data_IF_384884191402
#
_entry.id   IF_384884191402
#
_cell.length_a   1.000
_cell.length_b   1.000
_cell.length_c   1.000
_cell.angle_alpha   90.00
_cell.angle_beta   90.00
_cell.angle_gamma   90.00
#
_symmetry.space_group_name_H-M   'P 1'
#
loop_
_entity.id
_entity.type
_entity.pdbx_description
1 polymer ?
#
# COMPACT_ATOMS: atom_id res chain seq x y z
N UNK A 1 5.18 33.68 -10.32
CA UNK A 1 6.14 33.07 -11.28
C UNK A 1 6.29 31.86 -11.02
N UNK A 2 7.21 31.07 -10.05
CA UNK A 2 6.96 29.74 -9.89
C UNK A 2 5.65 28.84 -9.91
N UNK A 3 4.70 29.37 -9.34
CA UNK A 3 3.04 29.05 -9.41
C UNK A 3 2.93 29.40 -10.89
N UNK A 4 2.72 30.15 -11.27
CA UNK A 4 2.25 30.27 -12.75
C UNK A 4 2.83 28.79 -13.60
N UNK A 5 4.36 29.12 -13.58
CA UNK A 5 4.90 28.11 -14.91
C UNK A 5 4.46 26.75 -14.16
N UNK A 6 4.03 26.30 -13.47
CA UNK A 6 3.97 24.70 -12.80
C UNK A 6 2.50 24.72 -12.58
N UNK A 7 1.98 25.35 -12.82
CA UNK A 7 -0.21 25.60 -12.71
C UNK A 7 -0.92 24.29 -12.93
N UNK A 8 -0.18 23.69 -14.64
CA UNK A 8 -0.49 22.76 -15.03
C UNK A 8 0.00 21.48 -14.05
N UNK A 9 0.75 21.25 -13.22
CA UNK A 9 0.95 20.03 -12.35
C UNK A 9 0.19 20.71 -10.88
N UNK A 10 -0.71 21.67 -10.44
CA UNK A 10 -1.37 21.34 -9.81
C UNK A 10 -2.29 21.05 -9.18
N UNK A 11 -2.65 19.84 -8.23
CA UNK A 11 -4.30 18.86 -8.20
C UNK A 11 -5.45 19.92 -7.96
N UNK A 12 -6.33 19.42 -7.52
CA UNK A 12 -7.84 20.26 -7.12
C UNK A 12 -7.49 20.60 -6.13
N UNK A 13 -6.82 20.04 -5.08
CA UNK A 13 -7.28 20.37 -3.75
C UNK A 13 -6.35 21.61 -3.78
N UNK A 14 -7.18 22.78 -3.10
CA UNK A 14 -6.66 24.11 -2.59
C UNK A 14 -6.68 24.34 -1.26
N UNK A 15 -6.97 23.54 -0.43
CA UNK A 15 -7.18 23.61 0.83
C UNK A 15 -7.19 22.60 1.93
N UNK A 16 -7.58 22.49 3.16
CA UNK A 16 -8.07 21.59 3.71
C UNK A 16 -9.08 21.17 4.13
N UNK A 17 -9.76 19.71 3.42
CA UNK A 17 -10.60 19.50 3.24
C UNK A 17 -10.96 18.25 4.64
N UNK A 18 -12.00 18.70 4.82
CA UNK A 18 -12.59 17.99 6.18
C UNK A 18 -12.74 16.49 6.20
N UNK A 19 -13.35 16.20 4.95
CA UNK A 19 -12.99 14.52 4.39
C UNK A 19 -12.20 13.88 4.71
N UNK A 20 -10.75 14.28 4.32
CA UNK A 20 -9.88 13.86 4.56
C UNK A 20 -9.40 13.60 5.88
N UNK A 21 -9.91 14.22 7.15
CA UNK A 21 -9.57 14.51 8.54
C UNK A 21 -10.44 13.52 9.33
N UNK A 22 -11.49 13.39 8.46
CA UNK A 22 -12.77 12.15 8.82
C UNK A 22 -12.35 11.17 8.50
N UNK A 23 -11.85 10.75 7.23
CA UNK A 23 -11.59 9.78 6.72
C UNK A 23 -10.27 9.17 6.94
N UNK A 24 -9.36 10.48 7.83
CA UNK A 24 -7.98 9.65 7.63
C UNK A 24 -6.98 8.83 6.82
N UNK A 25 -7.40 9.84 5.16
CA UNK A 25 -6.83 9.65 3.88
C UNK A 25 -5.50 10.43 4.08
N UNK A 26 -4.50 9.81 4.18
CA UNK A 26 -3.12 10.34 3.60
C UNK A 26 -3.53 11.62 2.28
N UNK A 27 -2.71 12.67 2.58
CA UNK A 27 -2.60 13.46 0.66
C UNK A 27 -2.11 13.38 -0.17
N UNK A 28 -1.14 12.33 0.35
CA UNK A 28 -0.17 11.51 -1.17
C UNK A 28 -0.48 10.39 -1.61
N UNK A 29 -1.98 9.57 -0.74
CA UNK A 29 -2.66 8.42 -1.01
C UNK A 29 -4.04 9.24 -2.37
N UNK A 30 -4.44 10.74 -1.25
CA UNK A 30 -5.24 10.75 -2.71
C UNK A 30 -5.28 12.14 -3.62
N UNK A 31 -3.86 12.55 -3.80
CA UNK A 31 -3.16 13.32 -4.90
C UNK A 31 -3.21 11.98 -6.32
N UNK A 32 -2.75 10.76 -5.49
CA UNK A 32 -2.53 9.58 -6.49
C UNK A 32 -3.26 8.91 -7.06
N UNK A 33 -4.40 9.01 -6.45
CA UNK A 33 -6.13 8.38 -6.79
C UNK A 33 -6.65 9.82 -7.52
N UNK A 34 -6.52 10.94 -7.62
CA UNK A 34 -6.73 11.52 -8.41
C UNK A 34 -6.25 11.88 -10.01
N UNK A 35 -5.05 11.71 -9.59
CA UNK A 35 -4.35 11.35 -11.13
C UNK A 35 -4.92 10.41 -11.85
N UNK A 36 -4.98 8.80 -10.73
CA UNK A 36 -5.56 8.00 -11.76
C UNK A 36 -7.26 8.07 -11.97
N UNK A 37 -7.99 8.46 -11.69
CA UNK A 37 -9.45 8.71 -12.11
C UNK A 37 -9.24 9.82 -13.21
N UNK A 38 -8.20 10.89 -13.36
CA UNK A 38 -7.80 11.68 -14.21
C UNK A 38 -7.28 10.68 -15.54
N UNK A 39 -6.48 9.97 -15.61
CA UNK A 39 -5.86 9.33 -16.54
C UNK A 39 -7.03 8.20 -17.22
N UNK A 40 -7.93 7.66 -16.09
CA UNK A 40 -9.48 6.82 -16.63
C UNK A 40 -10.41 7.89 -16.61
N UNK A 41 -10.29 9.25 -16.83
CA UNK A 41 -11.38 9.92 -17.43
C UNK A 41 -12.60 10.15 -16.28
N UNK A 42 -12.48 9.32 -15.42
CA UNK A 42 -13.47 9.53 -14.23
C UNK A 42 -12.97 10.38 -12.88
N UNK A 43 -12.72 11.59 -13.17
CA UNK A 43 -12.44 12.23 -12.02
C UNK A 43 -13.43 12.53 -10.78
N UNK A 44 -14.88 12.97 -11.61
CA UNK A 44 -16.14 13.07 -10.76
C UNK A 44 -16.31 11.66 -9.84
N UNK A 45 -15.41 10.42 -9.78
CA UNK A 45 -15.54 9.46 -9.35
C UNK A 45 -14.83 9.70 -7.54
N UNK A 46 -14.28 10.43 -7.39
CA UNK A 46 -12.78 10.89 -6.22
C UNK A 46 -13.25 10.53 -5.17
N UNK A 47 -14.88 11.39 -4.82
CA UNK A 47 -15.53 11.68 -2.99
C UNK A 47 -16.20 10.15 -3.19
N UNK A 48 -16.80 9.04 -3.95
CA UNK A 48 -17.06 8.06 -4.16
C UNK A 48 -15.75 6.91 -3.41
N UNK A 49 -15.22 7.18 -4.11
CA UNK A 49 -13.61 6.47 -4.00
C UNK A 49 -12.74 6.90 -2.52
N UNK A 50 -12.93 7.55 -2.11
CA UNK A 50 -13.03 8.72 -0.87
C UNK A 50 -13.23 7.67 0.39
N UNK A 51 -14.98 7.52 -0.15
CA UNK A 51 -15.70 7.09 0.76
C UNK A 51 -15.65 5.94 1.00
N UNK A 52 -15.29 4.95 -0.06
CA UNK A 52 -15.09 3.57 -0.13
C UNK A 52 -13.79 3.20 0.61
N UNK A 53 -13.08 3.91 0.74
CA UNK A 53 -11.48 3.43 1.27
C UNK A 53 -11.95 3.61 2.89
N UNK A 54 -13.06 4.36 3.68
CA UNK A 54 -13.17 4.22 4.67
C UNK A 54 -14.11 3.11 5.46
N UNK A 55 -14.81 2.54 3.90
CA UNK A 55 -15.39 1.22 4.27
C UNK A 55 -14.42 0.24 3.94
N UNK A 56 -13.54 0.11 2.68
CA UNK A 56 -12.69 -0.88 3.05
C UNK A 56 -11.97 -1.52 3.97
N UNK A 57 -11.32 0.06 4.89
CA UNK A 57 -10.52 -0.28 6.11
C UNK A 57 -11.08 -0.50 7.27
N UNK A 58 -12.21 -0.17 7.40
CA UNK A 58 -13.19 -0.86 8.41
C UNK A 58 -13.42 -2.18 8.21
N UNK A 59 -13.65 -2.91 6.67
CA UNK A 59 -14.11 -4.19 6.29
C UNK A 59 -12.90 -4.79 6.42
N UNK A 60 -11.73 -4.71 6.77
CA UNK A 60 -10.25 -5.31 6.57
C UNK A 60 -9.80 -4.83 8.58
N UNK A 61 -10.86 -4.58 8.95
CA UNK A 61 -10.05 -4.49 10.48
C UNK A 61 -9.13 -3.17 10.85
N UNK A 62 -9.47 -2.57 10.32
CA UNK A 62 -9.16 -0.58 10.62
C UNK A 62 -7.48 -0.59 10.37
N UNK A 63 -6.88 -1.47 9.50
CA UNK A 63 -5.32 -1.43 9.50
C UNK A 63 -5.12 0.44 9.00
N UNK A 64 -4.12 0.76 9.73
CA UNK A 64 -3.79 1.98 9.42
C UNK A 64 -3.05 2.87 8.31
N UNK A 65 -3.63 3.87 7.75
CA UNK A 65 -3.38 4.02 6.12
C UNK A 65 -1.78 4.51 6.33
N UNK A 66 -0.94 3.58 6.31
CA UNK A 66 0.48 3.92 6.20
C UNK A 66 0.65 3.00 4.60
N UNK A 67 2.11 3.35 4.60
CA UNK A 67 2.82 2.90 2.91
C UNK A 67 3.06 0.88 3.96
N UNK A 68 2.63 0.01 3.11
CA UNK A 68 2.46 -0.23 1.83
C UNK A 68 0.59 -0.17 2.50
N UNK A 69 -0.11 -0.36 3.01
CA UNK A 69 -1.47 -0.79 3.78
C UNK A 69 -1.99 0.81 3.22
N UNK A 70 -1.95 1.51 2.80
CA UNK A 70 -3.05 2.54 2.06
C UNK A 70 -2.96 2.60 0.93
N UNK A 71 -1.87 2.05 0.07
CA UNK A 71 -2.07 1.43 -1.52
C UNK A 71 -2.76 0.68 -1.62
N UNK A 72 -2.70 -0.32 -0.89
CA UNK A 72 -3.20 -1.81 -0.82
C UNK A 72 -4.83 -1.61 -0.75
N UNK A 73 -5.32 -0.55 0.50
CA UNK A 73 -6.78 -0.37 0.50
C UNK A 73 -7.16 0.61 -0.72
N UNK A 74 -6.44 2.09 -0.72
CA UNK A 74 -7.01 2.65 -2.09
C UNK A 74 -7.19 2.27 -3.48
N UNK A 75 -6.59 0.99 -3.94
CA UNK A 75 -6.67 0.16 -4.98
C UNK A 75 -7.68 -0.56 -5.08
N UNK A 76 -8.10 -1.39 -3.57
CA UNK A 76 -9.30 -2.22 -3.56
C UNK A 76 -10.37 -1.02 -3.73
N UNK A 77 -10.43 0.02 -3.04
CA UNK A 77 -11.97 1.10 -2.92
C UNK A 77 -12.06 1.46 -4.43
N UNK A 78 -11.11 1.89 -5.16
CA UNK A 78 -11.20 1.97 -6.41
C UNK A 78 -11.73 0.83 -7.70
N UNK A 79 -10.93 -0.46 -7.22
CA UNK A 79 -12.10 -1.44 -7.75
C UNK A 79 -13.27 -1.49 -7.58
N UNK A 80 -13.42 -1.53 -6.53
CA UNK A 80 -15.12 -1.51 -5.72
C UNK A 80 -16.24 -0.78 -6.58
N UNK A 81 -15.05 0.55 -6.78
CA UNK A 81 -16.44 1.93 -7.26
C UNK A 81 -16.10 1.30 -9.17
N UNK A 82 -15.35 0.94 -9.33
CA UNK A 82 -15.36 0.86 -10.90
C UNK A 82 -16.27 -0.26 -11.47
N UNK A 83 -16.21 -1.83 -10.42
CA UNK A 83 -16.86 -2.85 -10.18
C UNK A 83 -17.97 -2.79 -9.56
N UNK A 84 -18.31 -4.30 -9.05
CA UNK A 84 -19.39 -4.68 -8.15
C UNK A 84 -18.39 -4.83 -6.96
N UNK A 85 -18.63 -4.57 -6.24
CA UNK A 85 -17.83 -4.32 -4.18
C UNK A 85 -17.59 -5.84 -4.35
N UNK A 86 -16.27 -5.85 -4.20
CA UNK A 86 -15.55 -6.88 -3.85
C UNK A 86 -15.74 -7.87 -4.65
N UNK A 87 -15.80 -7.75 -6.11
CA UNK A 87 -16.08 -8.81 -6.86
C UNK A 87 -14.79 -9.38 -6.94
N UNK A 88 -13.42 -8.72 -7.12
CA UNK A 88 -11.94 -8.93 -7.03
C UNK A 88 -11.62 -8.60 -6.40
N UNK A 89 -10.85 -9.74 -5.59
CA UNK A 89 -9.82 -9.30 -4.53
C UNK A 89 -8.16 -9.24 -5.03
N UNK A 90 -7.35 -8.12 -4.54
CA UNK A 90 -5.97 -8.50 -5.01
C UNK A 90 -5.30 -9.16 -4.04
N UNK A 91 -4.38 -9.58 -4.60
CA UNK A 91 -3.51 -10.51 -3.55
C UNK A 91 -2.85 -9.79 -2.32
N UNK A 92 -2.63 -8.79 -2.29
CA UNK A 92 -2.49 -7.84 -1.10
C UNK A 92 -3.23 -7.96 -0.54
N UNK A 93 -4.51 -7.40 -0.66
CA UNK A 93 -5.80 -7.42 0.24
C UNK A 93 -6.49 -9.31 0.88
N UNK A 94 -6.12 -10.38 -0.03
CA UNK A 94 -6.25 -11.53 0.50
C UNK A 94 -4.68 -11.56 1.57
N UNK A 95 -3.81 -11.41 1.42
CA UNK A 95 -2.43 -11.20 2.33
C UNK A 95 -2.76 -10.57 3.41
N UNK A 96 -3.55 -9.53 3.54
CA UNK A 96 -3.63 -8.17 4.47
C UNK A 96 -4.17 -9.22 5.45
N UNK A 97 -5.57 -9.44 4.96
CA UNK A 97 -7.25 -10.12 5.37
C UNK A 97 -6.20 -11.64 6.42
N UNK A 98 -5.17 -12.13 5.91
CA UNK A 98 -5.14 -13.73 6.31
C UNK A 98 -3.82 -13.64 7.46
N UNK A 99 -3.39 -12.20 7.35
CA UNK A 99 -2.61 -12.01 8.51
C UNK A 99 -0.97 -12.00 7.90
N UNK A 100 -0.75 -11.96 6.64
CA UNK A 100 1.01 -12.53 6.37
C UNK A 100 1.24 -10.61 5.97
N UNK A 101 0.52 -9.52 6.85
CA UNK A 101 1.45 -8.49 7.44
C UNK A 101 1.02 -8.60 8.79
N UNK A 102 0.81 -9.40 9.29
CA UNK A 102 0.66 -8.87 10.93
C UNK A 102 -0.69 -9.09 11.25
N UNK A 103 -0.87 -9.19 12.56
CA UNK A 103 -2.19 -8.71 13.69
C UNK A 103 -2.99 -7.65 13.25
N UNK A 104 -4.22 -7.64 12.71
CA UNK A 104 -4.84 -6.24 12.22
C UNK A 104 -5.55 -5.61 13.69
N UNK A 105 -5.89 -4.20 13.72
CA UNK A 105 -6.41 -3.64 15.02
C UNK A 105 -7.82 -4.22 15.25
N UNK A 106 -8.65 -4.56 14.61
CA UNK A 106 -10.15 -4.71 14.74
C UNK A 106 -10.36 -5.59 13.89
N UNK A 107 -11.98 -6.36 14.13
CA UNK A 107 -12.49 -7.31 13.51
C UNK A 107 -12.40 -7.40 11.76
N UNK A 108 -11.97 -8.36 11.51
CA UNK A 108 -11.95 -8.42 9.59
C UNK A 108 -14.09 -8.66 9.38
N UNK A 109 -14.41 -8.47 8.25
CA UNK A 109 -15.53 -8.81 7.90
C UNK A 109 -15.74 -10.18 7.64
N UNK A 110 -16.61 -10.75 8.36
CA UNK A 110 -16.47 -12.55 8.03
C UNK A 110 -16.64 -12.77 6.41
N UNK A 111 -17.47 -12.40 5.93
CA UNK A 111 -17.81 -13.20 4.11
C UNK A 111 -16.04 -12.89 3.82
N UNK A 112 -15.89 -11.58 3.89
CA UNK A 112 -14.12 -11.32 2.96
C UNK A 112 -13.55 -11.94 3.62
N UNK A 113 -13.38 -12.24 4.93
CA UNK A 113 -12.79 -13.11 5.35
C UNK A 113 -12.61 -14.46 4.73
N UNK A 114 -14.09 -15.20 4.53
CA UNK A 114 -14.09 -16.37 3.98
C UNK A 114 -13.64 -16.54 2.85
N UNK A 115 -13.72 -15.47 1.72
CA UNK A 115 -13.94 -15.08 0.20
C UNK A 115 -12.10 -15.17 0.32
N UNK A 116 -11.78 -14.90 1.40
CA UNK A 116 -9.66 -15.25 0.95
C UNK A 116 -9.86 -16.18 1.81
N UNK A 117 -10.25 -17.00 2.70
CA UNK A 117 -9.66 -18.11 3.10
C UNK A 117 -9.65 -19.23 1.61
N UNK A 118 -10.85 -18.80 0.55
CA UNK A 118 -10.92 -19.77 -0.39
C UNK A 118 -9.92 -19.78 -1.46
N UNK A 119 -8.88 -18.50 -1.57
CA UNK A 119 -7.76 -18.59 -1.86
C UNK A 119 -6.34 -18.59 -1.49
N UNK A 120 -6.57 -18.64 -0.16
CA UNK A 120 -4.95 -18.72 0.43
C UNK A 120 -5.20 -19.28 2.20
N UNK A 121 -4.71 -19.99 2.72
CA UNK A 121 -4.49 -20.14 4.24
C UNK A 121 -3.86 -19.04 5.09
N UNK A 122 -4.69 -18.61 6.04
CA UNK A 122 -4.38 -17.90 6.54
C UNK A 122 -3.09 -18.15 7.32
N UNK A 123 -2.42 -17.21 8.15
CA UNK A 123 -1.45 -17.43 9.08
C UNK A 123 -1.60 -16.57 10.68
N UNK A 124 -1.11 -17.22 11.22
CA UNK A 124 -1.64 -16.97 13.07
C UNK A 124 -0.02 -16.12 13.54
N UNK A 125 0.80 -16.99 12.78
CA UNK A 125 2.44 -16.72 13.36
C UNK A 125 2.77 -15.24 13.38
N UNK A 126 3.63 -15.10 13.78
CA UNK A 126 4.37 -13.37 13.20
C UNK A 126 5.15 -13.55 12.25
N UNK A 127 4.57 -12.61 11.08
CA UNK A 127 5.17 -13.34 9.91
C UNK A 127 6.73 -12.91 9.53
N UNK A 128 7.30 -12.31 10.46
CA UNK A 128 8.88 -11.88 10.48
C UNK A 128 9.40 -13.65 10.85
N UNK A 129 8.71 -14.43 12.16
CA UNK A 129 9.19 -15.52 12.24
C UNK A 129 9.21 -16.82 11.56
N UNK A 130 8.22 -16.15 10.04
CA UNK A 130 8.77 -17.50 9.41
C UNK A 130 9.77 -16.97 8.05
N UNK A 131 10.65 -16.10 8.39
CA UNK A 131 11.66 -15.48 7.82
C UNK A 131 12.93 -16.07 8.09
N UNK A 132 13.43 -17.27 6.83
CA UNK A 132 15.10 -17.89 7.03
C UNK A 132 16.27 -16.45 7.30
N UNK A 133 16.90 -16.69 8.21
CA UNK A 133 18.55 -15.60 7.45
C UNK A 133 19.11 -15.88 6.91
N UNK A 134 18.82 -14.66 5.85
CA UNK A 134 19.18 -14.72 4.88
C UNK A 134 20.38 -13.74 4.35
N UNK A 135 20.79 -12.85 5.74
CA UNK A 135 22.25 -12.52 5.76
C UNK A 135 23.46 -12.83 5.42
N UNK A 136 23.65 -13.92 6.14
CA UNK A 136 24.91 -14.90 6.08
C UNK A 136 25.07 -15.29 4.15
N UNK A 137 24.06 -16.32 3.45
CA UNK A 137 24.39 -16.10 2.24
C UNK A 137 24.41 -15.39 1.22
N UNK A 138 23.43 -13.79 1.95
CA UNK A 138 23.70 -12.59 1.20
C UNK A 138 25.27 -12.00 1.50
N UNK A 139 25.87 -12.52 2.83
CA UNK A 139 27.18 -11.58 2.82
C UNK A 139 28.27 -12.45 1.78
N UNK A 140 28.39 -13.61 1.68
CA UNK A 140 28.76 -14.23 0.83
C UNK A 140 28.99 -13.89 -0.51
N UNK A 141 27.67 -14.08 -1.09
CA UNK A 141 27.26 -13.73 -2.47
C UNK A 141 27.70 -12.81 -2.85
N UNK A 142 27.66 -10.93 -1.99
CA UNK A 142 28.47 -9.71 -2.23
C UNK A 142 30.09 -10.05 -2.12
N UNK A 143 30.64 -10.78 -1.35
CA UNK A 143 32.11 -11.03 -1.16
C UNK A 143 32.25 -11.32 -2.30
N UNK A 144 31.35 -12.31 -2.66
CA UNK A 144 32.24 -13.24 -4.13
C UNK A 144 32.31 -12.31 -5.43
N UNK A 145 31.17 -11.46 -5.15
CA UNK A 145 30.67 -10.44 -6.22
C UNK A 145 31.75 -9.75 -6.33
N UNK A 146 31.90 -8.81 -5.63
CA UNK A 146 32.86 -8.18 -5.38
C UNK A 146 34.44 -8.23 -5.39
N UNK A 147 34.36 -9.30 -5.26
CA UNK A 147 36.10 -9.96 -5.60
C UNK A 147 36.21 -10.35 -7.25
N UNK A 148 35.02 -10.86 -7.90
CA UNK A 148 34.81 -10.65 -9.36
C UNK A 148 35.30 -9.79 -9.89
N UNK A 149 34.91 -8.36 -9.35
CA UNK A 149 35.06 -7.21 -9.87
C UNK A 149 36.27 -6.44 -9.28
N UNK A 150 37.30 -6.97 -8.58
CA UNK A 150 37.95 -6.39 -7.89
C UNK A 150 37.54 -4.75 -7.34
N UNK A 151 36.21 -5.05 -7.10
CA UNK A 151 35.90 -3.38 -5.55
C UNK A 151 36.07 -3.97 -4.42
N UNK A 152 35.92 -3.03 -3.72
CA UNK A 152 36.17 -3.29 -2.34
C UNK A 152 34.85 -3.33 -1.45
N UNK A 153 34.18 -4.21 -0.37
CA UNK A 153 33.07 -4.37 -0.02
C UNK A 153 32.42 -3.13 0.39
N UNK A 154 33.94 -2.69 1.47
CA UNK A 154 32.98 -1.68 2.82
C UNK A 154 33.42 0.09 1.61
N UNK A 155 33.29 0.10 0.45
CA UNK A 155 33.65 1.43 -0.61
C UNK A 155 31.90 1.23 -1.51
N UNK A 156 31.42 -0.09 -1.40
CA UNK A 156 30.57 -0.44 -2.68
C UNK A 156 28.98 -0.75 -1.62
N UNK A 157 29.13 -0.76 -0.45
CA UNK A 157 27.89 -1.14 0.22
C UNK A 157 27.70 0.41 1.40
N UNK A 158 26.59 0.74 1.12
CA UNK A 158 26.08 1.57 1.55
C UNK A 158 25.64 1.67 3.30
N UNK A 159 26.74 2.72 3.75
CA UNK A 159 26.41 2.66 5.28
C UNK A 159 25.45 3.10 5.89
N UNK A 160 24.68 2.53 6.96
CA UNK A 160 23.61 2.81 7.44
C UNK A 160 23.41 4.30 8.13
N UNK A 161 24.65 5.62 7.81
CA UNK A 161 24.48 6.68 8.11
C UNK A 161 24.12 7.33 6.66
N UNK A 162 24.78 6.66 5.82
CA UNK A 162 23.96 7.44 4.24
C UNK A 162 22.73 7.32 3.47
N UNK A 163 21.63 6.42 4.08
CA UNK A 163 20.02 6.45 4.32
C UNK A 163 19.17 7.28 4.54
#
# INVERSE_FOLDING_TARGET
MVREKYKEFEGSMKGVDLQMLINQVPGGMLSNLETQLKNLGKEDLLDDVVSEIYEVRKDVGFVPLVTPASQIIGAQALSNILNERYQTLSIEIIDLILGYYGKLPGEINKNLFKKALEQKNNITDRPADLLTEKFKDFKENLEEYCSKLKICLLYTSPSPRDS
#
